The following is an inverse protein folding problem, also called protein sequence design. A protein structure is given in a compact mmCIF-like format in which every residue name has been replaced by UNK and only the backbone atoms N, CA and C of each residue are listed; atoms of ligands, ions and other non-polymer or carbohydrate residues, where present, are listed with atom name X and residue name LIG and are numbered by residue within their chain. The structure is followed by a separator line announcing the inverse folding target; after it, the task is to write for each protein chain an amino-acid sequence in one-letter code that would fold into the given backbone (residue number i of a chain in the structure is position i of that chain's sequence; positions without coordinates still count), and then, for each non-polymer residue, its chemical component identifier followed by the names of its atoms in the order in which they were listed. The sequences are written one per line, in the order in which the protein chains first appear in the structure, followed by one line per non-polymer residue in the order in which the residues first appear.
data_IF_967557754386
#
_entry.id   IF_967557754386
#
_cell.length_a   1.000
_cell.length_b   1.000
_cell.length_c   1.000
_cell.angle_alpha   90.00
_cell.angle_beta   90.00
_cell.angle_gamma   90.00
#
_symmetry.space_group_name_H-M   'P 1'
#
loop_
_entity.id
_entity.type
_entity.pdbx_description
1 polymer ?
#
# COMPACT_ATOMS: atom_id res chain seq x y z
N UNK A 1 19.25 8.16 -26.26
CA UNK A 1 17.75 7.35 -26.56
C UNK A 1 17.28 8.68 -26.61
N UNK A 2 15.81 9.29 -26.99
CA UNK A 2 14.08 9.80 -26.65
C UNK A 2 13.72 9.71 -25.69
N UNK A 3 12.91 10.64 -25.61
CA UNK A 3 11.75 10.18 -24.11
C UNK A 3 10.41 8.89 -24.33
N UNK A 4 10.43 9.07 -25.38
CA UNK A 4 9.49 7.81 -26.10
C UNK A 4 10.71 6.95 -25.76
N UNK A 5 12.14 6.25 -25.92
CA UNK A 5 12.36 5.01 -25.38
C UNK A 5 12.58 4.87 -24.06
N UNK A 6 13.11 6.03 -23.80
CA UNK A 6 13.36 5.92 -22.53
C UNK A 6 12.36 5.62 -21.25
N UNK A 7 10.73 6.14 -22.09
CA UNK A 7 9.65 5.65 -21.10
C UNK A 7 9.11 4.60 -21.14
N UNK A 8 9.78 3.76 -22.35
CA UNK A 8 9.38 2.17 -22.57
C UNK A 8 10.15 1.74 -21.89
N UNK A 9 11.65 2.00 -22.18
CA UNK A 9 12.29 0.81 -21.45
C UNK A 9 12.71 0.84 -19.84
N UNK A 10 11.94 1.90 -19.31
CA UNK A 10 11.64 1.62 -18.15
C UNK A 10 10.40 1.70 -17.31
N UNK A 11 9.38 1.68 -18.11
CA UNK A 11 7.82 1.62 -17.86
C UNK A 11 7.45 2.79 -17.27
N UNK A 12 8.00 4.03 -17.52
CA UNK A 12 7.50 5.51 -16.83
C UNK A 12 7.11 6.23 -17.79
N UNK A 13 5.77 7.27 -17.74
CA UNK A 13 5.40 8.20 -18.59
C UNK A 13 6.43 8.66 -18.87
N UNK A 14 6.11 9.44 -20.37
CA UNK A 14 6.97 10.83 -20.82
C UNK A 14 6.77 12.02 -19.45
N UNK A 15 5.40 12.17 -19.20
CA UNK A 15 5.49 13.16 -18.71
C UNK A 15 6.29 13.14 -16.73
N UNK A 16 6.26 12.09 -16.10
CA UNK A 16 6.92 11.47 -14.95
C UNK A 16 8.44 11.76 -15.20
N UNK A 17 8.84 11.59 -16.53
CA UNK A 17 10.56 11.53 -17.07
C UNK A 17 10.90 12.88 -17.15
N UNK A 18 9.87 14.18 -17.80
CA UNK A 18 9.70 15.31 -17.88
C UNK A 18 9.96 16.02 -16.11
N UNK A 19 9.23 15.70 -15.46
CA UNK A 19 9.09 15.95 -14.20
C UNK A 19 10.57 15.37 -13.45
N UNK A 20 11.17 14.27 -13.49
CA UNK A 20 12.04 14.25 -13.15
C UNK A 20 13.59 14.67 -13.17
N UNK A 21 13.36 15.24 -14.78
CA UNK A 21 14.26 15.95 -15.47
C UNK A 21 14.52 17.52 -14.97
N UNK A 22 13.15 18.15 -14.14
CA UNK A 22 12.64 19.17 -13.88
C UNK A 22 13.20 19.45 -12.18
N UNK A 23 13.33 18.17 -11.73
CA UNK A 23 13.75 18.20 -10.28
C UNK A 23 15.26 17.36 -10.36
N UNK A 24 15.80 17.72 -11.41
CA UNK A 24 17.24 17.69 -11.87
C UNK A 24 18.19 16.11 -11.64
N UNK A 25 17.23 14.89 -11.28
CA UNK A 25 17.51 14.15 -11.04
C UNK A 25 17.60 13.33 -11.95
N UNK A 26 17.19 13.36 -13.75
CA UNK A 26 17.71 12.81 -14.46
C UNK A 26 18.32 14.39 -15.93
N UNK A 27 19.02 14.07 -16.89
CA UNK A 27 19.37 14.97 -17.27
C UNK A 27 19.50 14.30 -18.74
N UNK A 28 19.10 15.18 -19.77
CA UNK A 28 18.90 15.30 -20.80
C UNK A 28 19.98 16.07 -21.59
N UNK A 29 20.75 15.79 -23.09
CA UNK A 29 21.53 16.98 -23.72
C UNK A 29 20.72 17.39 -24.92
N UNK A 30 21.20 18.34 -25.62
CA UNK A 30 20.00 18.95 -26.70
C UNK A 30 20.78 18.36 -27.68
N UNK A 31 20.17 17.78 -29.00
CA UNK A 31 21.26 17.28 -30.32
C UNK A 31 20.62 18.80 -31.07
N UNK A 32 21.59 18.44 -31.96
CA UNK A 32 21.53 19.54 -33.11
C UNK A 32 20.13 20.12 -33.91
N UNK A 33 19.41 18.87 -33.83
CA UNK A 33 17.74 18.70 -34.45
C UNK A 33 17.08 19.27 -33.33
N UNK A 34 17.45 20.07 -32.34
CA UNK A 34 16.49 20.37 -31.48
C UNK A 34 15.97 19.50 -30.44
N UNK A 35 16.23 17.91 -30.30
CA UNK A 35 15.32 17.42 -29.97
C UNK A 35 16.30 16.80 -28.83
N UNK A 36 15.54 16.31 -27.59
CA UNK A 36 16.05 15.99 -26.51
C UNK A 36 16.89 14.46 -26.42
N UNK A 37 17.82 14.37 -25.79
CA UNK A 37 18.44 13.18 -26.01
C UNK A 37 19.19 12.89 -24.22
N UNK A 38 18.61 11.47 -23.99
CA UNK A 38 18.94 10.55 -22.79
C UNK A 38 20.17 9.52 -23.11
N UNK A 39 21.40 9.91 -21.76
CA UNK A 39 22.17 8.37 -21.47
C UNK A 39 21.59 7.42 -21.57
N UNK A 40 22.53 5.98 -21.97
CA UNK A 40 21.98 4.82 -21.36
C UNK A 40 21.55 4.69 -20.08
N UNK A 41 22.77 5.44 -19.65
CA UNK A 41 22.53 5.36 -17.62
C UNK A 41 21.55 5.83 -16.98
N UNK A 42 20.49 6.93 -18.13
CA UNK A 42 19.41 7.20 -17.55
C UNK A 42 18.24 6.03 -17.15
N UNK A 43 18.61 5.08 -18.07
CA UNK A 43 17.59 3.97 -17.44
C UNK A 43 17.81 3.54 -16.28
N UNK A 44 19.14 2.82 -15.85
CA UNK A 44 19.17 2.24 -14.68
C UNK A 44 18.99 3.53 -13.16
N UNK A 45 18.88 4.89 -13.56
CA UNK A 45 18.78 6.23 -12.51
C UNK A 45 17.11 6.16 -12.63
N UNK A 46 16.75 6.15 -13.44
CA UNK A 46 14.96 6.26 -13.39
C UNK A 46 14.58 4.73 -12.81
N UNK A 47 14.81 3.53 -13.03
CA UNK A 47 14.51 2.44 -12.27
C UNK A 47 14.72 2.57 -10.85
N UNK A 48 15.78 3.33 -10.24
CA UNK A 48 16.10 3.61 -9.04
C UNK A 48 15.38 4.46 -8.32
N UNK A 49 14.65 5.63 -9.26
CA UNK A 49 14.06 6.58 -8.86
C UNK A 49 12.86 6.09 -8.67
N UNK A 50 11.83 5.28 -9.30
CA UNK A 50 10.81 4.49 -9.26
C UNK A 50 10.71 3.70 -8.20
N UNK A 51 11.36 2.98 -7.56
CA UNK A 51 12.01 2.06 -6.65
C UNK A 51 11.71 2.70 -5.10
N UNK A 52 12.67 4.14 -5.01
CA UNK A 52 12.91 5.00 -3.93
C UNK A 52 11.09 5.68 -4.38
N UNK A 53 10.32 5.91 -4.82
CA UNK A 53 9.31 6.43 -4.94
C UNK A 53 7.97 5.38 -4.76
N UNK A 54 8.20 4.04 -4.89
CA UNK A 54 7.69 3.04 -4.74
C UNK A 54 7.62 2.87 -3.09
N UNK A 55 8.51 2.68 -2.64
CA UNK A 55 8.71 3.21 -0.33
C UNK A 55 7.98 4.05 0.00
N UNK A 56 7.38 4.89 -1.36
CA UNK A 56 7.11 5.84 -0.42
C UNK A 56 8.06 6.98 0.13
N UNK A 57 8.91 7.20 -0.91
CA UNK A 57 9.43 8.53 -0.66
C UNK A 57 9.36 9.39 -1.78
N UNK A 58 9.61 11.04 -1.76
CA UNK A 58 9.42 11.73 -2.70
C UNK A 58 10.47 12.07 -3.49
N UNK A 59 10.51 12.90 -4.54
CA UNK A 59 11.19 13.22 -5.59
C UNK A 59 12.62 14.00 -4.65
N UNK A 60 12.28 14.81 -3.84
CA UNK A 60 13.21 15.45 -2.53
C UNK A 60 13.86 14.82 -1.77
N UNK A 61 13.08 13.63 -1.57
CA UNK A 61 14.27 12.73 -0.91
C UNK A 61 15.15 11.94 -1.35
N UNK A 62 14.86 11.46 -3.23
CA UNK A 62 15.48 11.19 -4.04
C UNK A 62 16.82 11.90 -3.98
N UNK A 63 16.79 13.58 -4.06
CA UNK A 63 18.36 13.71 -3.68
C UNK A 63 19.27 13.23 -2.69
N UNK A 64 18.88 12.81 -1.94
CA UNK A 64 20.08 12.26 -0.90
C UNK A 64 20.72 11.37 -0.97
N UNK A 65 20.02 10.47 -2.33
CA UNK A 65 20.47 8.73 -3.20
C UNK A 65 21.51 9.30 -4.36
N UNK A 66 21.55 10.37 -4.78
CA UNK A 66 22.31 10.51 -6.30
C UNK A 66 23.42 9.69 -6.45
N UNK A 67 24.26 9.79 -5.36
CA UNK A 67 25.48 8.57 -5.54
C UNK A 67 25.20 7.28 -5.87
N UNK A 68 24.15 6.36 -5.74
CA UNK A 68 23.69 5.43 -5.82
C UNK A 68 22.46 5.14 -6.94
N UNK A 69 22.11 6.09 -7.37
CA UNK A 69 21.15 6.36 -8.70
C UNK A 69 21.81 5.53 -9.61
N UNK A 70 22.81 5.69 -10.22
CA UNK A 70 23.42 4.80 -11.49
C UNK A 70 23.71 3.76 -11.13
N UNK A 71 23.87 2.91 -9.57
CA UNK A 71 23.84 2.03 -9.27
C UNK A 71 23.40 1.07 -9.48
N UNK A 72 23.53 -0.05 -8.47
CA UNK A 72 23.05 -0.98 -7.58
C UNK A 72 22.51 -0.21 -6.05
N UNK A 73 21.13 -0.05 -5.89
CA UNK A 73 20.59 1.26 -5.17
C UNK A 73 20.58 0.19 -3.52
N UNK A 74 20.76 -1.27 -3.89
CA UNK A 74 20.30 -2.21 -2.75
C UNK A 74 21.90 -2.88 -2.38
N UNK A 75 22.44 -2.62 -3.14
CA UNK A 75 23.70 -3.11 -3.03
C UNK A 75 24.79 -2.39 -1.66
N UNK A 76 24.54 -1.46 -1.08
CA UNK A 76 25.76 -0.85 -0.24
C UNK A 76 24.37 0.12 0.64
N UNK A 77 24.80 0.38 1.46
CA UNK A 77 23.68 1.55 2.68
C UNK A 77 24.25 2.71 1.68
N UNK A 78 22.38 3.72 1.41
CA UNK A 78 22.71 5.08 1.20
C UNK A 78 23.45 6.13 2.35
N UNK A 79 23.72 6.96 2.11
CA UNK A 79 24.73 8.47 2.92
C UNK A 79 23.84 8.28 4.16
N UNK A 80 24.89 8.64 5.09
CA UNK A 80 23.97 8.20 6.36
C UNK A 80 22.90 9.57 6.43
N UNK A 81 22.66 10.68 5.67
CA UNK A 81 21.66 11.90 5.19
C UNK A 81 20.51 11.29 4.55
N UNK A 82 21.09 10.02 3.55
CA UNK A 82 19.86 9.03 3.01
C UNK A 82 19.41 8.29 4.40
N UNK A 83 19.80 7.77 4.88
CA UNK A 83 19.55 6.85 6.06
C UNK A 83 18.60 7.51 6.85
N UNK A 84 18.96 8.61 7.51
CA UNK A 84 17.62 10.04 8.37
C UNK A 84 16.88 10.03 7.49
N UNK A 85 16.67 10.06 6.13
CA UNK A 85 15.27 10.37 5.22
C UNK A 85 14.61 9.16 5.22
N UNK A 86 15.31 7.68 5.41
CA UNK A 86 14.40 6.98 5.68
C UNK A 86 13.76 6.27 6.71
N UNK A 87 14.67 6.38 7.78
CA UNK A 87 13.96 6.77 9.11
C UNK A 87 12.67 7.74 9.13
N UNK A 88 12.72 9.36 8.72
CA UNK A 88 11.77 9.71 8.97
C UNK A 88 10.28 9.49 8.71
N UNK A 89 10.92 9.04 7.14
CA UNK A 89 9.73 8.61 6.39
C UNK A 89 8.85 6.74 6.77
N UNK A 90 9.60 5.99 7.84
CA UNK A 90 8.98 4.79 8.11
C UNK A 90 8.42 5.86 9.13
N UNK A 91 8.76 6.67 10.27
CA UNK A 91 7.96 7.23 11.48
C UNK A 91 7.03 7.39 11.27
N UNK A 92 6.94 8.42 9.79
CA UNK A 92 5.24 8.70 9.41
C UNK A 92 4.90 7.98 8.94
N UNK A 93 4.86 6.81 8.49
CA UNK A 93 4.05 5.63 8.08
C UNK A 93 3.50 5.03 9.01
N UNK A 94 4.67 4.73 9.86
CA UNK A 94 4.05 4.15 11.38
C UNK A 94 2.89 4.99 12.29
N UNK A 95 3.04 5.75 11.88
CA UNK A 95 2.16 7.41 12.31
C UNK A 95 0.62 7.09 11.85
N UNK A 96 0.83 6.77 10.22
CA UNK A 96 -0.22 6.45 9.56
C UNK A 96 -1.07 5.34 9.58
N UNK A 97 -0.06 4.25 9.59
CA UNK A 97 -0.92 3.20 10.09
C UNK A 97 -1.77 2.98 11.46
N UNK A 98 -1.11 3.39 12.46
CA UNK A 98 -1.42 3.65 14.16
C UNK A 98 -3.08 4.17 13.44
N UNK A 99 -2.74 5.68 13.51
CA UNK A 99 -4.06 5.90 12.93
C UNK A 99 -5.19 5.09 12.42
N UNK A 100 -5.22 5.17 10.90
CA UNK A 100 -5.73 4.03 10.47
C UNK A 100 -6.63 2.81 11.14
N UNK A 101 -5.42 2.00 12.26
CA UNK A 101 -5.90 1.03 12.69
C UNK A 101 -6.77 1.83 13.89
N UNK A 102 -6.38 2.76 14.34
CA UNK A 102 -7.56 3.37 15.32
C UNK A 102 -8.90 3.87 14.43
N UNK A 103 -8.77 4.19 13.57
CA UNK A 103 -9.97 4.67 12.87
C UNK A 103 -10.77 3.66 12.27
N UNK A 104 -10.50 2.16 11.83
CA UNK A 104 -10.84 1.18 11.54
C UNK A 104 -11.68 0.34 12.79
N UNK A 105 -10.82 0.37 13.79
CA UNK A 105 -12.03 -0.18 14.87
C UNK A 105 -12.44 0.29 15.75
N UNK A 106 -12.80 1.83 15.27
CA UNK A 106 -13.61 2.27 16.18
C UNK A 106 -15.41 2.27 14.82
N UNK A 107 -14.77 2.17 13.51
CA UNK A 107 -15.97 1.66 12.77
C UNK A 107 -16.55 0.01 13.07
N UNK A 108 -15.25 -0.77 13.09
CA UNK A 108 -15.93 -2.01 13.89
C UNK A 108 -16.83 -2.09 14.93
N UNK A 109 -16.51 -1.26 16.10
CA UNK A 109 -17.26 -1.30 17.31
C UNK A 109 -18.45 -0.60 16.98
N UNK A 110 -18.73 0.71 15.97
CA UNK A 110 -19.96 1.01 15.49
C UNK A 110 -20.73 0.11 14.68
N UNK A 111 -19.88 -0.98 14.00
CA UNK A 111 -21.06 -1.91 13.19
C UNK A 111 -21.58 -2.67 14.41
N UNK A 112 -20.47 -3.38 15.44
CA UNK A 112 -20.54 -4.36 16.24
C UNK A 112 -22.22 -3.57 16.98
N UNK A 113 -22.09 -2.58 17.23
CA UNK A 113 -23.93 -1.90 17.75
C UNK A 113 -25.12 -2.11 16.98
N UNK A 114 -24.73 -1.93 15.91
CA UNK A 114 -25.76 -1.99 14.80
C UNK A 114 -26.35 -3.56 14.54
N UNK A 115 -25.18 -3.86 14.19
CA UNK A 115 -25.30 -5.50 14.02
C UNK A 115 -26.38 -5.92 15.32
N UNK A 116 -27.39 -6.02 15.48
CA UNK A 116 -28.13 -7.52 16.73
C UNK A 116 -28.46 -8.69 15.71
N UNK A 117 -27.65 -9.44 16.24
CA UNK A 117 -27.46 -10.72 15.67
C UNK A 117 -28.50 -10.90 15.11
N UNK A 118 -29.13 -11.36 13.75
CA UNK A 118 -29.97 -11.50 13.70
C UNK A 118 -30.57 -12.68 13.88
N UNK A 119 -31.85 -12.52 14.82
CA UNK A 119 -32.58 -13.05 14.71
C UNK A 119 -32.50 -14.44 15.83
N UNK A 120 -32.88 -14.05 16.79
CA UNK A 120 -34.23 -14.67 17.59
C UNK A 120 -35.03 -14.74 17.15
N UNK A 121 -35.58 -16.07 16.38
CA UNK A 121 -36.86 -16.04 15.81
C UNK A 121 -37.23 -17.65 17.08
N UNK A 122 -38.31 -17.09 17.92
CA UNK A 122 -39.20 -18.11 18.40
C UNK A 122 -38.77 -19.28 19.67
N UNK A 123 -38.74 -18.59 20.57
CA UNK A 123 -39.52 -19.31 21.97
C UNK A 123 -40.99 -19.15 22.26
N UNK A 124 -41.41 -19.95 21.93
CA UNK A 124 -42.56 -20.05 21.70
C UNK A 124 -43.69 -20.89 21.00
N UNK A 125 -43.85 -21.77 21.30
CA UNK A 125 -44.82 -22.17 22.55
C UNK A 125 -43.95 -23.74 23.42
N UNK A 126 -44.39 -23.40 24.53
CA UNK A 126 -44.60 -24.81 25.14
C UNK A 126 -45.99 -25.46 25.17
N UNK A 127 -45.44 -26.18 23.82
CA UNK A 127 -47.03 -27.11 24.18
C UNK A 127 -46.87 -28.25 25.30
N UNK A 128 -48.04 -27.43 25.73
CA UNK A 128 -48.46 -28.50 27.06
C UNK A 128 -49.51 -29.32 26.31
N UNK A 129 -48.47 -30.86 26.29
CA UNK A 129 -49.21 -31.96 26.41
C UNK A 129 -49.13 -32.46 27.57
N UNK A 130 -50.39 -32.43 27.70
CA UNK A 130 -50.84 -32.96 29.29
C UNK A 130 -50.42 -34.73 29.24
N UNK A 131 -50.20 -35.08 30.73
CA UNK A 131 -50.01 -36.41 30.77
C UNK A 131 -51.73 -37.26 30.87
N UNK A 132 -52.25 -37.59 30.07
CA UNK A 132 -53.83 -38.38 30.21
C UNK A 132 -52.73 -39.85 29.73
N UNK A 133 -52.69 -40.46 30.01
CA UNK A 133 -53.98 -42.11 30.45
C UNK A 133 -52.88 -43.26 29.76
N UNK A 134 -51.81 -44.00 30.75
CA UNK A 134 -52.26 -45.28 30.85
C UNK A 134 -51.19 -45.77 32.17
N UNK A 135 -51.35 -46.36 33.04
CA UNK A 135 -51.70 -47.78 33.01
C UNK A 135 -53.52 -48.25 33.67
N UNK A 136 -54.39 -48.74 33.18
CA UNK A 136 -54.91 -49.86 33.69
C UNK A 136 -54.82 -51.30 33.20
N UNK A 137 -53.88 -52.07 34.48
CA UNK A 137 -53.73 -52.98 34.00
C UNK A 137 -55.36 -54.08 35.04
N UNK A 138 -56.40 -54.35 34.79
CA UNK A 138 -56.72 -55.39 35.47
C UNK A 138 -56.44 -56.51 36.03
N UNK A 139 -56.02 -56.22 37.41
CA UNK A 139 -55.73 -57.68 38.41
C UNK A 139 -56.83 -58.83 37.76
N UNK A 140 -56.07 -59.72 37.67
CA UNK A 140 -56.74 -61.36 37.10
C UNK A 140 -55.72 -62.58 38.35
N UNK A 141 -56.10 -62.82 39.46
CA UNK A 141 -56.48 -63.97 39.90
C UNK A 141 -55.47 -65.21 39.73
#
# INVERSE_FOLDING_TARGET
MRIGELAEATGVTPRALRHYEQAGLITSRRLANGYRDYPESAVARVRNLRLLLDFGLTLEDAEFFHGCLDGDLLAGPPSEAGLDVVRRRLDVLEQRITAQLAQRDRLRDALARFSPESGTTRRGSPRALEPEGAPRQPVRR
#
